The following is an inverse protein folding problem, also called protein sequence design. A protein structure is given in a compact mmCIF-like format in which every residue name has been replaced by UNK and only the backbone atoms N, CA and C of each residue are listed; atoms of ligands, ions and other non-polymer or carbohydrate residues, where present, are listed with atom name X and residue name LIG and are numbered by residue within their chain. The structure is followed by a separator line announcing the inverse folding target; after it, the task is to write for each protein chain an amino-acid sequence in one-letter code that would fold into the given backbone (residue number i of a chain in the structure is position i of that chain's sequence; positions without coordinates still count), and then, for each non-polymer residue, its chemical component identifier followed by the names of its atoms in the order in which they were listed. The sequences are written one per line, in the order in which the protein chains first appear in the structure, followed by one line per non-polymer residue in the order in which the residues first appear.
data_IF_145426889018
#
_entry.id   IF_145426889018
#
_cell.length_a   1.000
_cell.length_b   1.000
_cell.length_c   1.000
_cell.angle_alpha   90.00
_cell.angle_beta   90.00
_cell.angle_gamma   90.00
#
_symmetry.space_group_name_H-M   'P 1'
#
loop_
_entity.id
_entity.type
_entity.pdbx_description
1 polymer ?
#
# COMPACT_ATOMS: atom_id res chain seq x y z
N UNK A 1 4.65 14.73 14.68
CA UNK A 1 4.74 14.94 13.01
C UNK A 1 3.19 14.80 12.67
N UNK A 2 2.78 16.27 12.68
CA UNK A 2 0.63 16.14 12.08
C UNK A 2 0.82 15.25 10.98
N UNK A 3 -0.41 14.37 11.65
CA UNK A 3 -1.20 13.62 10.41
C UNK A 3 -0.97 14.26 8.75
N UNK A 4 -1.20 15.55 8.61
CA UNK A 4 -1.78 16.05 7.55
C UNK A 4 0.18 16.04 6.99
N UNK A 5 0.97 16.10 7.33
CA UNK A 5 2.34 16.12 7.02
C UNK A 5 2.47 15.13 6.73
N UNK A 6 2.81 14.06 7.59
CA UNK A 6 2.76 12.28 7.28
C UNK A 6 1.87 12.14 5.99
N UNK A 7 0.57 12.21 5.60
CA UNK A 7 -0.42 12.30 4.48
C UNK A 7 0.51 12.94 3.40
N UNK A 8 0.94 14.04 3.24
CA UNK A 8 1.92 14.59 2.22
C UNK A 8 3.03 14.01 1.91
N UNK A 9 4.10 13.24 2.86
CA UNK A 9 5.36 12.36 3.04
C UNK A 9 4.61 11.22 2.45
N UNK A 10 3.09 10.65 2.75
CA UNK A 10 3.50 9.19 1.64
C UNK A 10 2.43 9.27 0.46
N UNK A 11 2.53 10.80 0.44
CA UNK A 11 1.73 10.71 -0.60
C UNK A 11 2.92 10.52 -2.04
N UNK A 12 4.43 11.81 -1.18
CA UNK A 12 4.96 11.24 -2.28
C UNK A 12 6.18 10.14 -2.25
N UNK A 13 5.61 9.04 -1.03
CA UNK A 13 6.05 7.80 -1.74
C UNK A 13 5.28 6.83 -2.10
N UNK A 14 4.32 7.10 -2.23
CA UNK A 14 3.38 6.31 -3.28
C UNK A 14 3.29 6.85 -4.55
N UNK A 15 3.63 8.19 -4.73
CA UNK A 15 4.19 8.72 -6.29
C UNK A 15 5.14 7.88 -6.74
N UNK A 16 6.73 8.26 -5.88
CA UNK A 16 7.53 7.50 -6.18
C UNK A 16 7.39 5.89 -6.60
N UNK A 17 6.43 4.96 -5.51
CA UNK A 17 6.23 3.95 -5.85
C UNK A 17 5.81 3.08 -7.57
N UNK A 18 4.59 4.46 -7.26
CA UNK A 18 3.92 4.64 -8.91
C UNK A 18 4.38 4.83 -10.06
N UNK A 19 5.82 5.22 -9.71
CA UNK A 19 6.71 5.06 -11.21
C UNK A 19 7.27 3.90 -11.72
N UNK A 20 7.68 3.53 -10.26
CA UNK A 20 7.97 1.90 -10.00
C UNK A 20 6.88 1.00 -11.00
N UNK A 21 5.79 0.76 -10.48
CA UNK A 21 4.85 -0.18 -10.62
C UNK A 21 4.70 0.87 -12.30
N UNK A 22 4.00 1.55 -12.49
CA UNK A 22 4.34 1.90 -14.43
C UNK A 22 5.08 1.04 -14.95
N UNK A 23 6.35 1.42 -14.33
CA UNK A 23 7.18 0.69 -15.62
C UNK A 23 7.41 -0.99 -15.75
N UNK A 24 6.90 -1.25 -14.74
CA UNK A 24 6.43 -2.69 -14.87
C UNK A 24 5.09 -3.01 -15.39
N UNK A 25 4.48 -2.57 -15.53
CA UNK A 25 3.26 -2.47 -16.37
C UNK A 25 3.74 -2.73 -17.71
N UNK A 26 4.81 -1.32 -18.27
CA UNK A 26 5.24 -1.31 -19.54
C UNK A 26 6.12 -2.41 -20.51
N UNK A 27 6.70 -3.44 -19.11
CA UNK A 27 7.31 -4.39 -19.16
C UNK A 27 6.13 -6.06 -19.25
N UNK A 28 5.82 -6.57 -20.26
CA UNK A 28 5.66 -7.50 -20.24
C UNK A 28 6.16 -9.11 -20.04
N UNK A 29 7.70 -8.41 -19.60
CA UNK A 29 8.22 -9.77 -18.96
C UNK A 29 8.35 -9.96 -17.28
N UNK A 30 7.85 -8.86 -16.73
CA UNK A 30 7.40 -8.91 -15.40
C UNK A 30 5.88 -9.29 -15.23
N UNK A 31 5.31 -9.49 -15.97
CA UNK A 31 3.45 -10.04 -15.60
C UNK A 31 4.07 -11.18 -15.43
N UNK A 32 4.77 -12.06 -15.80
CA UNK A 32 5.12 -13.47 -15.86
C UNK A 32 5.37 -14.09 -14.37
N UNK A 33 5.32 -13.10 -13.83
CA UNK A 33 5.55 -13.17 -12.40
C UNK A 33 4.23 -13.17 -11.44
N UNK A 34 2.86 -12.96 -12.48
CA UNK A 34 1.79 -12.73 -11.54
C UNK A 34 0.81 -14.57 -11.49
N UNK A 35 0.78 -15.01 -10.52
CA UNK A 35 -0.15 -16.12 -9.99
C UNK A 35 -1.64 -16.01 -9.83
N UNK A 36 -2.19 -16.68 -10.68
CA UNK A 36 -3.51 -16.75 -10.55
C UNK A 36 -4.07 -17.92 -9.12
N UNK A 37 -4.20 -17.82 -8.37
CA UNK A 37 -5.14 -18.56 -7.30
C UNK A 37 -5.93 -18.73 -7.60
N UNK A 38 -6.55 -20.31 -7.24
CA UNK A 38 -8.09 -20.70 -6.83
C UNK A 38 -8.98 -20.17 -7.86
N UNK A 39 -10.08 -20.38 -7.05
CA UNK A 39 -11.61 -20.18 -8.21
C UNK A 39 -11.87 -18.60 -7.10
N UNK A 40 -10.53 -17.62 -6.48
CA UNK A 40 -10.47 -16.52 -6.51
C UNK A 40 -9.93 -15.66 -7.43
N UNK A 41 -10.46 -14.39 -8.01
CA UNK A 41 -9.87 -13.47 -9.06
C UNK A 41 -8.04 -12.68 -8.26
N UNK A 42 -7.88 -13.67 -6.93
CA UNK A 42 -6.80 -12.92 -6.35
C UNK A 42 -5.28 -13.10 -7.41
N UNK A 43 -4.70 -12.64 -7.46
CA UNK A 43 -3.69 -11.97 -8.33
C UNK A 43 -2.05 -11.73 -6.95
N UNK A 44 -1.37 -12.69 -6.65
CA UNK A 44 -0.33 -12.37 -5.97
C UNK A 44 1.17 -12.41 -6.98
N UNK A 45 2.08 -11.17 -6.44
CA UNK A 45 3.13 -11.08 -7.81
C UNK A 45 4.39 -10.56 -7.04
N UNK A 46 5.82 -10.83 -7.54
CA UNK A 46 6.73 -9.94 -7.00
C UNK A 46 6.53 -8.54 -7.33
N UNK A 47 6.32 -8.24 -8.03
CA UNK A 47 5.72 -6.67 -8.10
C UNK A 47 5.07 -6.35 -6.94
N UNK A 48 3.80 -6.35 -6.25
CA UNK A 48 3.16 -6.64 -5.19
C UNK A 48 4.37 -6.63 -4.24
N UNK A 49 4.82 -7.57 -3.88
CA UNK A 49 5.95 -7.78 -2.60
C UNK A 49 6.81 -6.40 -3.04
N UNK A 50 7.25 -6.79 -4.18
CA UNK A 50 8.18 -5.31 -4.36
C UNK A 50 7.85 -4.27 -3.96
N UNK A 51 6.71 -3.73 -4.74
CA UNK A 51 5.96 -2.21 -4.19
C UNK A 51 5.59 -2.21 -2.40
N UNK A 52 5.11 -3.37 -2.05
CA UNK A 52 4.64 -3.36 -0.89
C UNK A 52 6.55 -2.91 0.13
N UNK A 53 7.47 -3.53 -0.22
CA UNK A 53 8.88 -3.71 0.95
C UNK A 53 9.39 -1.96 0.27
N UNK A 54 8.78 -1.41 -0.76
CA UNK A 54 9.67 0.17 -0.68
C UNK A 54 8.93 0.81 -0.05
N UNK A 55 7.56 0.54 -0.15
CA UNK A 55 6.86 1.55 0.39
C UNK A 55 6.95 1.48 1.67
N UNK A 56 6.94 0.20 2.88
CA UNK A 56 7.12 -0.01 4.04
C UNK A 56 8.32 0.57 4.59
N UNK A 57 10.02 0.53 3.51
CA UNK A 57 10.85 0.68 4.21
C UNK A 57 10.85 2.45 3.94
N UNK A 58 10.46 3.24 3.50
CA UNK A 58 10.07 4.27 3.19
C UNK A 58 8.96 4.66 4.20
N UNK A 59 8.20 4.63 4.54
CA UNK A 59 7.38 4.93 5.69
C UNK A 59 8.47 4.90 7.33
N UNK A 60 9.16 3.83 7.40
CA UNK A 60 9.63 4.14 8.79
C UNK A 60 10.58 5.22 8.72
N UNK A 61 11.26 5.78 7.69
CA UNK A 61 11.68 6.93 7.74
C UNK A 61 11.07 8.11 7.99
N UNK A 62 9.20 8.58 7.61
CA UNK A 62 8.99 9.43 7.70
C UNK A 62 8.12 8.95 9.61
N UNK A 63 7.89 7.93 9.80
CA UNK A 63 7.16 7.41 11.26
C UNK A 63 7.78 6.45 11.73
N UNK A 64 8.83 6.66 12.92
CA UNK A 64 9.58 5.53 13.52
C UNK A 64 8.98 5.26 14.95
N UNK A 65 8.13 5.59 15.03
CA UNK A 65 6.78 5.48 16.10
C UNK A 65 6.16 3.82 16.14
N UNK A 66 5.00 4.24 15.09
CA UNK A 66 3.99 3.29 14.69
C UNK A 66 4.80 2.15 13.66
N UNK A 67 4.31 0.78 14.28
CA UNK A 67 4.27 -0.28 13.29
C UNK A 67 3.51 -0.98 12.72
N UNK A 68 3.50 -1.85 11.61
CA UNK A 68 3.17 -2.41 10.82
C UNK A 68 1.94 -2.83 11.31
N UNK A 69 0.66 -3.14 10.54
CA UNK A 69 -0.37 -4.26 10.68
C UNK A 69 -0.16 -5.62 10.84
N UNK A 70 0.95 -5.76 9.67
CA UNK A 70 1.36 -7.75 9.84
C UNK A 70 1.71 -7.69 11.04
N UNK A 71 2.43 -7.54 11.59
CA UNK A 71 3.53 -7.81 12.73
C UNK A 71 2.86 -6.95 13.87
N UNK A 72 1.54 -6.85 14.11
CA UNK A 72 1.30 -6.04 15.38
C UNK A 72 0.90 -7.32 16.77
N UNK A 73 1.25 -6.49 17.49
CA UNK A 73 0.68 -8.21 19.07
C UNK A 73 -0.68 -8.24 18.74
N UNK A 74 -0.94 -9.63 18.81
CA UNK A 74 -2.12 -10.16 19.30
C UNK A 74 -2.81 -9.26 20.30
N UNK A 75 -2.08 -9.09 21.40
CA UNK A 75 -3.29 -7.81 22.59
C UNK A 75 -3.03 -6.36 21.75
N UNK A 76 -4.55 -6.33 21.89
CA UNK A 76 -4.63 -4.63 21.70
C UNK A 76 -4.45 -3.81 22.72
N UNK A 77 -3.87 -2.80 22.48
CA UNK A 77 -3.92 -1.93 22.95
C UNK A 77 -4.71 -0.68 22.67
N UNK A 78 -5.93 0.49 22.73
CA UNK A 78 -6.17 1.55 22.73
C UNK A 78 -5.03 2.82 22.25
N UNK A 79 -4.93 3.12 21.53
CA UNK A 79 -4.40 4.23 21.06
C UNK A 79 -3.28 3.87 20.20
N UNK A 80 -2.77 2.86 20.26
CA UNK A 80 -1.73 1.87 19.17
C UNK A 80 -1.87 2.43 17.94
N UNK A 81 -1.02 2.54 16.99
CA UNK A 81 -1.33 3.23 15.62
C UNK A 81 -0.82 2.01 14.55
N UNK A 82 -0.88 1.20 13.58
CA UNK A 82 -0.30 0.79 12.84
C UNK A 82 -0.87 0.98 11.52
N UNK A 83 0.30 0.83 10.42
CA UNK A 83 0.38 1.05 9.37
C UNK A 83 0.19 -0.18 8.40
N UNK A 84 -0.92 0.20 7.31
CA UNK A 84 -0.91 -0.62 6.20
C UNK A 84 -0.97 -0.85 5.23
N UNK A 85 -0.01 -1.50 4.56
CA UNK A 85 0.26 -0.58 3.09
C UNK A 85 0.07 -1.95 2.54
N UNK A 86 -0.78 -1.67 1.80
CA UNK A 86 -1.50 -2.35 -0.08
C UNK A 86 -0.57 -2.63 -0.94
N UNK A 87 -0.68 -3.44 -1.53
CA UNK A 87 0.07 -3.74 -2.78
C UNK A 87 -1.16 -3.13 -3.83
N UNK A 88 -1.22 -3.74 -5.29
CA UNK A 88 -1.89 -2.65 -6.19
C UNK A 88 -3.27 -3.45 -6.43
N UNK A 89 -4.55 -2.34 -5.56
CA UNK A 89 -5.33 -2.64 -6.12
C UNK A 89 -6.02 -2.54 -7.70
N UNK A 90 -6.74 -3.38 -8.46
CA UNK A 90 -7.35 -3.41 -9.26
C UNK A 90 -6.05 -4.37 -10.07
N UNK A 91 -5.69 -5.53 -9.36
CA UNK A 91 -4.55 -6.00 -10.41
C UNK A 91 -4.90 -6.70 -11.55
N UNK A 92 -6.28 -7.18 -11.90
CA UNK A 92 -6.68 -7.50 -13.22
C UNK A 92 -6.62 -6.10 -14.46
N UNK A 93 -6.63 -4.85 -13.63
CA UNK A 93 -6.68 -4.11 -14.83
C UNK A 93 -5.27 -3.45 -15.22
N UNK A 94 -4.41 -3.64 -14.08
CA UNK A 94 -2.74 -3.43 -13.97
C UNK A 94 -2.01 -4.89 -15.15
N UNK A 95 -2.65 -6.04 -14.71
CA UNK A 95 -2.09 -6.91 -15.88
C UNK A 95 -2.82 -6.68 -17.14
N UNK A 96 -3.75 -6.09 -17.78
CA UNK A 96 -4.56 -6.24 -18.31
C UNK A 96 -3.93 -4.50 -19.35
N UNK A 97 -2.71 -4.49 -18.75
CA UNK A 97 -2.69 -2.71 -18.84
C UNK A 97 -3.48 -1.40 -19.37
N UNK A 98 -4.62 -1.85 -18.29
CA UNK A 98 -5.63 -0.52 -18.17
C UNK A 98 -4.98 0.38 -16.99
N UNK A 99 -5.80 1.03 -17.01
CA UNK A 99 -5.23 2.26 -16.21
C UNK A 99 -5.99 2.23 -14.80
N UNK A 100 -6.65 1.60 -14.61
CA UNK A 100 -7.27 1.81 -13.39
C UNK A 100 -7.46 0.92 -12.38
N UNK A 101 -6.25 1.26 -12.12
CA UNK A 101 -5.82 0.50 -10.54
C UNK A 101 -4.63 1.34 -9.81
N UNK A 102 -5.34 0.96 -8.48
CA UNK A 102 -4.24 2.17 -6.74
C UNK A 102 -3.35 1.42 -6.43
N UNK A 103 -2.74 2.39 -5.37
CA UNK A 103 -1.77 2.23 -4.84
C UNK A 103 -2.53 2.73 -3.26
N UNK A 104 -2.60 1.98 -2.22
CA UNK A 104 -3.02 2.66 -1.13
C UNK A 104 -2.32 2.58 0.14
N UNK A 105 -1.98 3.26 1.19
CA UNK A 105 -1.84 3.41 2.35
C UNK A 105 -3.00 3.86 3.31
N UNK A 106 -2.68 3.19 4.58
CA UNK A 106 -3.89 4.05 5.83
C UNK A 106 -3.16 3.63 6.99
N UNK A 107 -3.18 4.67 7.85
CA UNK A 107 -2.75 4.53 9.56
C UNK A 107 -3.98 4.67 10.18
N UNK A 108 -4.41 3.25 10.74
CA UNK A 108 -5.36 2.71 11.55
C UNK A 108 -4.89 3.02 13.37
N UNK A 109 -6.06 3.66 14.09
CA UNK A 109 -5.34 3.48 15.66
C UNK A 109 -6.62 2.90 16.06
N UNK A 110 -6.23 2.30 17.26
CA UNK A 110 -7.47 1.20 17.88
C UNK A 110 -7.80 1.92 19.10
N UNK A 111 -9.52 2.26 18.72
CA UNK A 111 -10.06 3.12 19.75
C UNK A 111 -10.27 2.55 21.23
N UNK A 112 -11.14 3.03 22.16
CA UNK A 112 -10.87 2.38 23.81
C UNK A 112 -11.75 1.19 23.64
N UNK A 113 -12.63 0.38 23.08
CA UNK A 113 -12.93 -0.71 22.15
C UNK A 113 -12.39 -1.57 21.66
N UNK A 114 -11.07 -1.11 21.45
CA UNK A 114 -9.85 -2.01 20.54
C UNK A 114 -10.54 -2.50 19.19
N UNK A 115 -11.54 -1.67 18.11
CA UNK A 115 -11.89 -1.38 17.15
C UNK A 115 -10.63 -0.40 16.01
N UNK A 116 -10.42 -0.74 15.48
CA UNK A 116 -9.06 -0.44 14.45
C UNK A 116 -10.35 0.45 13.44
N UNK A 117 -9.48 2.10 13.63
CA UNK A 117 -10.26 3.13 12.70
C UNK A 117 -8.95 3.38 12.03
N UNK A 118 -9.43 4.06 10.70
CA UNK A 118 -8.21 4.71 10.08
C UNK A 118 -8.55 6.06 10.01
N UNK A 119 -7.58 6.64 10.56
CA UNK A 119 -6.85 7.96 10.86
C UNK A 119 -6.03 8.68 9.49
N UNK A 120 -5.95 8.25 8.52
CA UNK A 120 -5.29 8.51 7.50
C UNK A 120 -4.94 7.61 6.43
N UNK A 121 -5.65 7.98 5.12
CA UNK A 121 -5.39 6.98 4.05
C UNK A 121 -4.89 8.08 2.93
N UNK A 122 -4.12 7.03 2.04
CA UNK A 122 -3.82 8.28 0.98
C UNK A 122 -3.73 6.52 -0.46
N UNK A 123 -4.56 7.45 -1.08
CA UNK A 123 -4.57 6.57 -2.45
C UNK A 123 -3.96 7.02 -3.41
N UNK A 124 -3.27 6.75 -4.30
CA UNK A 124 -2.64 7.15 -5.33
C UNK A 124 -3.19 6.06 -6.58
N UNK A 125 -3.26 6.78 -8.06
CA UNK A 125 -4.00 6.21 -9.24
C UNK A 125 -2.66 6.61 -10.03
N UNK A 126 -1.60 5.49 -10.45
CA UNK A 126 -0.34 6.34 -10.97
C UNK A 126 -0.67 6.44 -12.43
N UNK A 127 -1.82 5.43 -13.45
CA UNK A 127 -1.58 5.86 -14.46
C UNK A 127 -2.46 7.10 -14.99
N UNK A 128 -3.45 7.16 -13.76
CA UNK A 128 -4.49 8.65 -13.91
C UNK A 128 -4.12 9.70 -13.59
N UNK A 129 -2.43 9.89 -12.71
CA UNK A 129 -2.00 10.86 -12.26
C UNK A 129 -2.81 11.55 -11.19
N UNK A 130 -3.37 10.95 -10.63
CA UNK A 130 -4.56 10.84 -9.04
C UNK A 130 -3.78 10.62 -7.79
N UNK A 131 -3.86 11.68 -6.73
CA UNK A 131 -3.56 11.28 -5.77
C UNK A 131 -4.38 11.86 -4.59
#
# INVERSE_FOLDING_TARGET
MELRQVALEVARILQDAGKHALNDQMNPRDLKSFEITDNHLSFTSDIDKRLAQFISNRITYVDVFDGFWQFRPEECHPGERYWCVGGIDGAINFVRSMPEWTITVSLFEFNDQCSAQPILSVVHAPALGLT
#
